data_IF_263725723814
#
_entry.id   IF_263725723814
#
_cell.length_a   1.000
_cell.length_b   1.000
_cell.length_c   1.000
_cell.angle_alpha   90.00
_cell.angle_beta   90.00
_cell.angle_gamma   90.00
#
_symmetry.space_group_name_H-M   'P 1'
#
loop_
_entity.id
_entity.type
_entity.pdbx_description
1 polymer ?
#
# COMPACT_ATOMS: atom_id res chain seq x y z
N UNK A 1 -44.11 36.89 6.52
CA UNK A 1 -42.84 36.11 7.74
C UNK A 1 -42.54 35.07 7.25
N UNK A 2 -43.59 34.23 6.38
CA UNK A 2 -43.09 32.76 5.95
C UNK A 2 -41.55 32.80 4.97
N UNK A 3 -41.91 33.42 4.06
CA UNK A 3 -41.10 33.64 2.49
C UNK A 3 -39.29 33.77 2.94
N UNK A 4 -39.30 34.85 4.25
CA UNK A 4 -37.75 35.14 4.38
C UNK A 4 -37.46 34.52 5.51
N UNK A 5 -38.32 33.21 5.92
CA UNK A 5 -37.63 32.38 7.03
C UNK A 5 -37.40 31.20 6.02
N UNK A 6 -38.34 30.78 5.08
CA UNK A 6 -37.88 29.65 4.65
C UNK A 6 -36.55 29.95 3.47
N UNK A 7 -36.73 30.97 2.76
CA UNK A 7 -35.51 31.39 1.93
C UNK A 7 -33.83 31.06 2.67
N UNK A 8 -34.29 31.78 4.24
CA UNK A 8 -32.79 31.94 4.90
C UNK A 8 -32.67 29.93 5.35
N UNK A 9 -33.28 29.26 5.50
CA UNK A 9 -33.61 27.79 5.41
C UNK A 9 -32.87 27.37 4.37
N UNK A 10 -33.02 27.38 3.07
CA UNK A 10 -32.73 27.20 2.31
C UNK A 10 -31.29 27.42 1.57
N UNK A 11 -30.96 28.59 2.15
CA UNK A 11 -29.58 28.31 2.36
C UNK A 11 -28.19 28.39 2.67
N UNK A 12 -28.79 27.87 4.65
CA UNK A 12 -28.43 26.79 5.51
C UNK A 12 -27.74 25.87 4.67
N UNK A 13 -29.11 25.42 4.26
CA UNK A 13 -29.20 24.01 3.92
C UNK A 13 -28.15 23.90 2.84
N UNK A 14 -28.00 24.96 1.48
CA UNK A 14 -27.24 24.72 0.59
C UNK A 14 -26.02 24.96 0.72
N UNK A 15 -25.22 25.90 1.83
CA UNK A 15 -24.02 26.36 2.61
C UNK A 15 -23.83 25.48 3.29
N UNK A 16 -24.31 24.05 3.82
CA UNK A 16 -24.02 22.72 4.52
C UNK A 16 -23.85 21.42 3.78
N UNK A 17 -24.54 21.63 2.59
CA UNK A 17 -24.21 20.78 1.68
C UNK A 17 -22.96 21.02 0.86
N UNK A 18 -22.04 22.52 0.61
CA UNK A 18 -20.91 22.67 0.47
C UNK A 18 -20.31 22.86 1.17
N UNK A 19 -20.48 22.66 2.27
CA UNK A 19 -19.33 22.40 3.44
C UNK A 19 -19.24 20.71 3.38
N UNK A 20 -20.15 20.23 3.80
CA UNK A 20 -19.69 18.96 3.05
C UNK A 20 -19.13 18.26 1.73
N UNK A 21 -19.54 18.41 0.68
CA UNK A 21 -18.72 18.42 -0.41
C UNK A 21 -17.36 19.02 -0.61
N UNK A 22 -17.03 20.20 0.12
CA UNK A 22 -15.61 20.42 0.53
C UNK A 22 -14.95 19.53 1.38
N UNK A 23 -15.22 18.88 2.10
CA UNK A 23 -14.81 17.88 3.29
C UNK A 23 -14.94 16.80 2.53
N UNK A 24 -15.01 16.39 1.20
CA UNK A 24 -15.41 15.24 0.86
C UNK A 24 -14.37 15.58 -0.34
N UNK A 25 -13.75 16.83 -0.80
CA UNK A 25 -13.29 17.27 -2.18
C UNK A 25 -11.81 17.01 -1.64
N UNK A 26 -11.59 17.65 -0.07
CA UNK A 26 -10.36 17.72 0.58
C UNK A 26 -10.09 15.91 1.37
N UNK A 27 -10.90 15.79 1.21
CA UNK A 27 -9.79 13.88 1.17
C UNK A 27 -9.01 13.42 0.46
N UNK A 28 -7.94 14.61 -0.06
CA UNK A 28 -6.85 14.14 -1.22
C UNK A 28 -5.47 14.97 -0.93
N UNK A 29 -5.18 15.17 0.28
CA UNK A 29 -3.56 15.13 0.59
C UNK A 29 -2.90 13.49 -0.15
N UNK A 30 -3.53 13.05 -1.04
CA UNK A 30 -2.45 11.76 -1.52
C UNK A 30 -1.31 11.79 -1.40
N UNK A 31 -0.71 11.23 -0.30
CA UNK A 31 0.45 11.29 0.46
C UNK A 31 1.13 9.78 -0.67
N UNK A 32 2.16 9.95 -0.96
CA UNK A 32 2.38 8.73 -1.80
C UNK A 32 3.80 7.52 -1.11
N UNK A 33 3.46 6.62 -0.82
CA UNK A 33 4.42 5.35 -0.05
C UNK A 33 5.01 4.37 -1.36
N UNK A 34 6.33 4.86 -1.56
CA UNK A 34 6.59 3.58 -1.88
C UNK A 34 7.35 2.79 -1.79
N UNK A 35 6.67 1.08 -2.10
CA UNK A 35 6.99 -0.39 -1.60
C UNK A 35 8.17 -0.99 -2.35
N UNK A 36 9.21 -1.26 -2.09
CA UNK A 36 9.70 -2.36 -2.31
C UNK A 36 10.39 -3.28 -1.53
N UNK A 37 10.05 -4.46 -2.47
CA UNK A 37 10.23 -6.02 -1.91
C UNK A 37 11.13 -6.56 -3.01
N UNK A 38 12.51 -6.93 -1.69
CA UNK A 38 13.38 -7.85 -2.04
C UNK A 38 13.22 -9.55 -2.20
N UNK A 39 12.56 -10.03 -3.42
CA UNK A 39 12.04 -11.12 -3.89
C UNK A 39 12.55 -12.78 -2.94
N UNK A 40 13.78 -12.32 -2.56
CA UNK A 40 14.73 -13.03 -2.52
C UNK A 40 15.34 -13.15 -0.86
N UNK A 41 14.76 -11.98 0.09
CA UNK A 41 15.24 -11.87 0.76
C UNK A 41 14.75 -12.39 2.10
N UNK A 42 15.56 -12.50 3.53
CA UNK A 42 15.25 -13.37 4.46
C UNK A 42 15.24 -14.85 4.86
N UNK A 43 16.55 -15.29 3.73
CA UNK A 43 17.00 -17.01 3.54
C UNK A 43 17.66 -17.30 4.48
N UNK A 44 18.75 -16.29 4.28
CA UNK A 44 20.52 -16.59 5.13
C UNK A 44 20.10 -17.06 6.62
N UNK A 45 19.25 -15.84 7.58
CA UNK A 45 18.85 -16.01 8.89
C UNK A 45 18.31 -17.31 9.10
N UNK A 46 17.89 -17.98 8.52
CA UNK A 46 17.06 -19.29 8.68
C UNK A 46 17.69 -20.21 8.53
N UNK A 47 19.10 -20.53 7.86
CA UNK A 47 19.81 -21.66 7.76
C UNK A 47 21.27 -21.24 8.47
N UNK A 48 21.71 -20.48 9.37
CA UNK A 48 22.57 -19.89 9.99
C UNK A 48 23.50 -19.45 9.12
N UNK A 49 23.07 -18.90 8.23
CA UNK A 49 24.61 -18.35 7.00
C UNK A 49 24.49 -16.46 7.37
N UNK A 50 25.48 -16.10 7.25
CA UNK A 50 25.89 -14.65 7.55
C UNK A 50 25.23 -14.02 6.59
N UNK A 51 24.10 -13.47 6.43
CA UNK A 51 23.60 -13.03 4.89
C UNK A 51 23.56 -13.86 3.99
N UNK A 52 22.67 -13.40 2.98
CA UNK A 52 22.58 -13.75 1.59
C UNK A 52 23.41 -12.76 0.39
N UNK A 53 24.30 -12.47 1.07
CA UNK A 53 25.44 -11.41 -0.04
C UNK A 53 26.20 -12.40 -0.98
N UNK A 54 25.50 -12.89 -2.84
CA UNK A 54 25.77 -13.76 -3.02
C UNK A 54 25.02 -14.65 -3.90
N UNK A 55 25.23 -15.30 -5.36
CA UNK A 55 24.64 -16.35 -5.85
C UNK A 55 24.41 -17.37 -5.31
N UNK A 56 25.83 -17.84 -4.57
CA UNK A 56 26.31 -19.24 -3.96
C UNK A 56 25.98 -18.68 -2.61
N UNK A 57 25.62 -18.16 -1.94
CA UNK A 57 24.44 -18.10 -0.47
C UNK A 57 23.72 -18.50 -0.85
N UNK A 58 22.84 -17.84 -1.77
CA UNK A 58 21.64 -17.74 -2.53
C UNK A 58 21.21 -19.90 -2.34
N UNK A 59 21.92 -20.23 -3.28
CA UNK A 59 21.44 -21.32 -4.13
C UNK A 59 22.06 -22.48 -2.61
N UNK A 60 22.71 -22.22 -1.90
CA UNK A 60 22.97 -22.61 -0.60
C UNK A 60 22.13 -23.11 0.29
N UNK A 61 20.82 -21.44 0.64
CA UNK A 61 20.46 -21.54 1.87
C UNK A 61 18.98 -22.39 0.96
N UNK A 62 18.57 -22.29 -0.02
CA UNK A 62 17.59 -23.25 -1.01
C UNK A 62 17.60 -24.62 -0.98
N UNK A 63 19.24 -24.85 -0.87
CA UNK A 63 19.26 -26.72 -0.52
C UNK A 63 19.20 -26.73 0.46
N UNK A 64 19.33 -26.07 1.66
CA UNK A 64 18.83 -26.34 2.56
C UNK A 64 17.72 -25.77 3.02
N UNK A 65 16.86 -26.05 2.19
CA UNK A 65 15.26 -25.51 2.64
C UNK A 65 14.67 -24.23 2.75
N UNK A 66 15.67 -23.49 2.95
CA UNK A 66 15.49 -21.93 3.00
C UNK A 66 14.22 -21.14 2.20
N UNK A 67 12.84 -20.22 2.57
CA UNK A 67 12.23 -19.93 1.35
C UNK A 67 12.10 -18.53 1.66
N UNK A 68 12.44 -17.55 1.04
CA UNK A 68 11.71 -16.40 0.98
C UNK A 68 11.01 -15.57 2.42
N UNK A 69 11.37 -14.68 2.70
CA UNK A 69 10.49 -14.68 4.10
C UNK A 69 9.53 -12.93 3.97
N UNK A 70 10.47 -12.02 2.85
CA UNK A 70 10.04 -10.75 2.73
C UNK A 70 8.52 -10.71 2.40
N UNK A 71 8.26 -11.78 1.66
CA UNK A 71 6.75 -10.84 0.89
C UNK A 71 5.79 -11.29 1.58
N UNK A 72 5.80 -12.20 2.64
CA UNK A 72 5.19 -12.65 3.87
C UNK A 72 5.07 -12.03 4.79
N UNK A 73 6.54 -11.16 5.35
CA UNK A 73 6.44 -10.39 6.42
C UNK A 73 5.81 -8.99 6.00
N UNK A 74 6.02 -8.70 4.60
CA UNK A 74 5.52 -7.56 3.55
C UNK A 74 3.86 -7.13 3.74
N UNK A 75 2.91 -8.32 3.41
CA UNK A 75 1.90 -8.89 3.84
C UNK A 75 1.28 -8.94 5.46
N UNK A 76 1.98 -9.08 6.00
CA UNK A 76 1.24 -8.89 7.21
C UNK A 76 1.65 -7.32 7.87
N UNK A 77 2.74 -6.51 7.82
CA UNK A 77 2.93 -4.81 7.79
C UNK A 77 1.45 -4.68 6.84
N UNK A 78 1.50 -4.77 5.64
CA UNK A 78 -0.19 -4.01 4.67
C UNK A 78 -1.19 -4.42 5.22
N UNK A 79 -1.18 -5.56 6.21
CA UNK A 79 -2.78 -5.78 6.73
C UNK A 79 -2.69 -4.94 8.04
N UNK A 80 -1.55 -4.38 8.73
CA UNK A 80 -1.77 -3.45 9.51
C UNK A 80 -2.04 -1.93 8.98
N UNK A 81 -1.86 -1.32 8.27
CA UNK A 81 -2.75 -0.60 7.53
C UNK A 81 -3.87 -0.68 6.77
N UNK A 82 -4.74 -1.53 6.89
CA UNK A 82 -5.95 -1.85 5.94
C UNK A 82 -6.68 -1.15 6.13
N UNK A 83 -7.08 -0.24 7.22
CA UNK A 83 -8.03 0.77 7.38
C UNK A 83 -7.66 2.02 6.81
N UNK A 84 -6.34 2.32 6.36
CA UNK A 84 -5.45 2.96 5.72
C UNK A 84 -5.46 3.48 4.49
N UNK A 85 -6.26 2.07 3.67
CA UNK A 85 -5.73 1.91 2.12
C UNK A 85 -6.46 3.32 1.03
N UNK A 86 -7.86 3.73 1.55
CA UNK A 86 -7.63 4.89 0.70
C UNK A 86 -6.91 6.92 1.20
N UNK A 87 -5.97 6.35 2.35
CA UNK A 87 -5.76 7.54 2.84
C UNK A 87 -4.00 7.86 1.88
N UNK A 88 -3.90 6.99 0.98
CA UNK A 88 -2.92 7.11 -0.07
C UNK A 88 -2.63 6.21 -0.49
N UNK A 89 -1.42 6.62 -1.59
CA UNK A 89 -1.40 6.04 -2.78
C UNK A 89 -0.08 5.36 -3.28
N UNK A 90 -0.06 4.28 -2.98
CA UNK A 90 0.83 3.13 -2.79
C UNK A 90 1.77 2.86 -4.27
N UNK A 91 2.81 3.11 -4.28
CA UNK A 91 3.87 3.00 -5.57
C UNK A 91 4.60 1.69 -5.54
N UNK A 92 4.54 1.24 -6.25
CA UNK A 92 5.61 -0.19 -6.24
C UNK A 92 5.60 -0.82 -7.58
N UNK A 93 7.13 -1.63 -7.79
CA UNK A 93 7.60 -2.78 -8.80
C UNK A 93 6.15 -3.75 -8.96
N UNK A 94 6.52 -4.13 -10.20
CA UNK A 94 5.53 -5.61 -10.43
C UNK A 94 6.20 -6.62 -9.90
N UNK A 95 5.01 -7.74 -9.97
CA UNK A 95 5.21 -9.19 -9.20
C UNK A 95 5.51 -9.09 -7.67
N UNK A 96 6.72 -10.19 -7.76
CA UNK A 96 7.04 -10.42 -6.23
C UNK A 96 7.79 -8.95 -5.25
N UNK A 97 8.09 -7.91 -6.35
CA UNK A 97 8.84 -6.98 -5.67
C UNK A 97 7.63 -5.71 -5.19
N UNK A 98 6.24 -5.93 -5.25
CA UNK A 98 5.20 -5.71 -4.41
C UNK A 98 4.47 -5.72 -4.37
N UNK A 99 3.80 -5.28 -5.97
CA UNK A 99 2.63 -5.63 -6.83
C UNK A 99 1.60 -6.50 -5.94
N UNK A 100 2.44 -8.01 -5.86
CA UNK A 100 0.97 -8.86 -5.46
C UNK A 100 0.90 -8.79 -4.04
N UNK A 101 2.03 -8.39 -3.57
CA UNK A 101 1.27 -8.19 -1.54
C UNK A 101 0.13 -7.13 -1.80
N UNK A 102 0.64 -6.13 -2.25
CA UNK A 102 -0.42 -4.82 -2.19
C UNK A 102 -1.68 -5.33 -2.70
N UNK A 103 -2.03 -5.52 -3.82
CA UNK A 103 -3.08 -6.26 -4.45
C UNK A 103 -3.81 -7.51 -3.89
N UNK A 104 -3.39 -8.69 -3.13
CA UNK A 104 -3.66 -9.22 -1.88
C UNK A 104 -4.98 -8.35 -0.89
N UNK A 105 -3.60 -7.27 -0.06
CA UNK A 105 -4.56 -6.62 0.32
C UNK A 105 -5.25 -5.58 0.38
N UNK A 106 -5.69 -5.04 -0.87
CA UNK A 106 -6.75 -4.39 -1.88
C UNK A 106 -5.73 -2.80 -1.89
N UNK A 107 -5.11 -2.55 -1.86
CA UNK A 107 -4.25 -1.25 -1.58
C UNK A 107 -4.53 -0.48 -2.68
N UNK A 108 -4.59 1.05 -3.21
CA UNK A 108 -4.74 1.36 -4.90
C UNK A 108 -3.18 1.48 -4.86
N UNK A 109 -3.17 0.63 -6.06
CA UNK A 109 -1.02 0.81 -6.26
C UNK A 109 -1.29 1.39 -7.73
N UNK A 110 0.16 1.97 -7.81
CA UNK A 110 0.67 2.43 -8.45
C UNK A 110 1.61 1.39 -9.26
N UNK A 111 2.20 0.74 -10.38
CA UNK A 111 3.17 0.15 -10.76
C UNK A 111 4.05 0.37 -11.82
N UNK A 112 5.59 0.65 -11.22
CA UNK A 112 6.42 1.42 -12.05
C UNK A 112 7.12 0.32 -13.04
N UNK A 113 7.77 0.47 -13.84
CA UNK A 113 8.38 -0.54 -14.37
C UNK A 113 7.47 -1.87 -15.33
N UNK A 114 8.59 -2.50 -15.93
CA UNK A 114 7.68 -3.63 -16.39
C UNK A 114 8.41 -4.91 -15.43
N UNK A 115 8.09 -5.99 -15.60
CA UNK A 115 8.40 -7.52 -15.40
C UNK A 115 9.18 -7.92 -16.96
N UNK A 116 10.75 -8.32 -16.44
CA UNK A 116 11.38 -9.14 -17.21
C UNK A 116 11.66 -10.15 -16.98
N UNK A 117 11.20 -10.91 -18.01
CA UNK A 117 10.64 -12.47 -18.14
C UNK A 117 12.19 -13.21 -18.23
#
# INVERSE_FOLDING_TARGET
MGQLTEHTTNNIISSLLKLFWIFHIMKSNNFKIGLIINPIAGMGGKVGLKGTDGNKTVSLAKDLGAKPESNFKTLQALQEFSSLKDSFELITCPGEMGENAAKKIGFNIKVIGKKNF
#
